data_IF_465279468183
#
_entry.id   IF_465279468183
#
_cell.length_a   1.000
_cell.length_b   1.000
_cell.length_c   1.000
_cell.angle_alpha   90.00
_cell.angle_beta   90.00
_cell.angle_gamma   90.00
#
_symmetry.space_group_name_H-M   'P 1'
#
loop_
_entity.id
_entity.type
_entity.pdbx_description
1 polymer ?
#
# COMPACT_ATOMS: atom_id res chain seq x y z
N UNK A 1 8.63 -5.23 13.23
CA UNK A 1 8.32 -3.86 12.24
C UNK A 1 8.00 -2.48 12.99
N UNK A 2 7.22 -2.96 13.94
CA UNK A 2 6.58 -1.87 14.92
C UNK A 2 8.05 -1.45 15.79
N UNK A 3 8.65 -1.85 16.03
CA UNK A 3 10.19 -1.66 17.14
C UNK A 3 10.70 -0.35 15.69
N UNK A 4 11.01 -0.77 14.40
CA UNK A 4 11.86 -0.06 13.76
C UNK A 4 10.84 1.53 13.28
N UNK A 5 9.56 0.91 13.32
CA UNK A 5 8.47 2.67 13.22
C UNK A 5 8.43 3.16 14.38
N UNK A 6 8.87 2.44 15.79
CA UNK A 6 8.41 3.61 16.97
C UNK A 6 10.07 3.99 16.94
N UNK A 7 11.84 3.53 16.39
CA UNK A 7 12.80 4.08 16.40
C UNK A 7 12.67 5.22 15.67
N UNK A 8 12.14 5.48 14.69
CA UNK A 8 11.88 6.27 13.13
C UNK A 8 10.72 7.58 14.01
N UNK A 9 10.13 7.25 14.82
CA UNK A 9 8.90 8.37 15.15
C UNK A 9 9.38 8.57 16.82
N UNK A 10 10.89 8.49 16.84
CA UNK A 10 11.48 8.91 18.20
C UNK A 10 12.58 10.10 17.47
N UNK A 11 13.43 9.70 16.41
CA UNK A 11 14.50 10.30 15.83
C UNK A 11 13.75 11.34 14.84
N UNK A 12 12.45 11.74 14.13
CA UNK A 12 12.40 12.13 13.00
C UNK A 12 10.41 12.48 13.42
N UNK A 13 10.61 13.94 13.58
CA UNK A 13 9.30 14.61 13.67
C UNK A 13 8.46 14.85 12.58
N UNK A 14 8.43 13.97 11.79
CA UNK A 14 7.75 14.15 10.56
C UNK A 14 8.36 14.65 9.10
N UNK A 15 7.75 15.31 8.17
CA UNK A 15 8.32 15.62 6.81
C UNK A 15 9.06 14.89 5.72
N UNK A 16 9.44 14.61 4.70
CA UNK A 16 10.09 13.82 3.62
C UNK A 16 10.78 13.11 4.01
N UNK A 17 11.96 13.46 5.27
CA UNK A 17 13.36 12.54 5.86
C UNK A 17 12.35 11.13 6.41
N UNK A 18 11.43 11.54 7.22
CA UNK A 18 10.66 10.32 7.84
C UNK A 18 9.93 9.44 6.93
N UNK A 19 9.46 9.87 6.28
CA UNK A 19 8.35 8.91 4.72
C UNK A 19 9.60 8.79 4.20
N UNK A 20 10.85 8.76 3.78
CA UNK A 20 12.12 8.02 2.63
C UNK A 20 12.36 6.94 3.71
N UNK A 21 12.36 7.35 5.42
CA UNK A 21 13.41 5.90 5.71
C UNK A 21 12.44 4.83 6.15
N UNK A 22 11.20 5.77 6.80
CA UNK A 22 10.08 4.56 6.54
C UNK A 22 9.86 3.51 5.51
N UNK A 23 10.13 4.21 4.09
CA UNK A 23 9.98 3.49 3.07
C UNK A 23 10.64 1.99 3.12
N UNK A 24 12.05 2.57 3.50
CA UNK A 24 13.09 1.69 3.38
C UNK A 24 13.17 0.90 4.38
N UNK A 25 12.42 1.17 5.41
CA UNK A 25 12.32 0.18 6.83
C UNK A 25 11.19 -1.10 6.80
N UNK A 26 9.83 -0.49 6.36
CA UNK A 26 9.41 -1.00 5.72
C UNK A 26 8.79 -2.16 4.35
N UNK A 27 9.65 -1.74 3.23
CA UNK A 27 9.42 -2.28 1.81
C UNK A 27 10.19 -3.60 2.25
N UNK A 28 10.82 -4.38 2.40
CA UNK A 28 11.81 -5.43 2.46
C UNK A 28 11.66 -6.34 4.33
N UNK A 29 10.85 -5.49 5.06
CA UNK A 29 10.43 -6.20 6.42
C UNK A 29 9.41 -7.73 6.17
N UNK A 30 10.58 -8.90 6.04
CA UNK A 30 8.90 -10.32 5.78
C UNK A 30 8.06 -10.19 6.90
N UNK A 31 7.88 -9.74 8.03
CA UNK A 31 6.89 -9.97 8.70
C UNK A 31 6.24 -8.78 8.35
N UNK A 32 6.58 -7.09 7.54
CA UNK A 32 5.33 -6.08 7.18
C UNK A 32 4.85 -7.47 6.28
N UNK A 33 5.54 -7.83 5.36
CA UNK A 33 4.97 -8.82 3.91
C UNK A 33 3.80 -9.81 4.52
N UNK A 34 3.94 -10.31 5.40
CA UNK A 34 2.98 -11.40 6.11
C UNK A 34 1.97 -10.74 6.49
N UNK A 35 1.84 -9.51 7.73
CA UNK A 35 0.93 -8.77 7.67
C UNK A 35 -0.17 -8.35 6.65
N UNK A 36 0.44 -7.56 6.01
CA UNK A 36 -0.18 -7.61 4.54
C UNK A 36 -0.92 -8.73 4.30
N UNK A 37 -0.49 -9.66 3.63
CA UNK A 37 -1.36 -11.26 3.48
C UNK A 37 -2.18 -11.85 4.01
N UNK A 38 -1.56 -11.22 5.37
CA UNK A 38 -3.09 -11.79 6.37
C UNK A 38 -4.26 -10.86 6.70
N UNK A 39 -4.15 -9.43 6.43
CA UNK A 39 -4.83 -8.70 5.97
C UNK A 39 -6.13 -8.96 4.88
N UNK A 40 -5.13 -8.90 3.53
CA UNK A 40 -6.19 -9.22 2.61
C UNK A 40 -6.81 -10.59 2.96
N UNK A 41 -6.10 -11.72 3.29
CA UNK A 41 -6.89 -12.96 3.22
C UNK A 41 -7.75 -13.07 3.98
N UNK A 42 -7.54 -12.37 5.64
CA UNK A 42 -8.90 -11.89 6.29
C UNK A 42 -10.31 -11.60 5.54
N UNK A 43 -9.82 -10.09 5.17
CA UNK A 43 -10.81 -9.53 4.42
C UNK A 43 -11.80 -9.30 3.27
N UNK A 44 -10.80 -10.30 2.39
CA UNK A 44 -10.95 -10.75 1.26
C UNK A 44 -10.53 -12.02 0.57
N UNK A 45 -10.70 -13.13 1.20
CA UNK A 45 -9.78 -14.48 0.71
C UNK A 45 -9.98 -15.23 -0.80
N UNK A 46 -11.21 -14.38 -1.55
CA UNK A 46 -11.23 -14.92 -2.87
C UNK A 46 -10.97 -14.05 -3.57
N UNK A 47 -10.46 -12.31 -3.17
CA UNK A 47 -9.60 -12.21 -4.38
C UNK A 47 -8.12 -12.22 -4.81
N UNK A 48 -8.42 -11.32 -6.06
CA UNK A 48 -6.96 -11.69 -7.03
C UNK A 48 -6.53 -10.40 -6.74
N UNK A 49 -4.93 -10.61 -6.68
CA UNK A 49 -4.20 -9.88 -6.25
C UNK A 49 -3.54 -8.80 -7.35
N UNK A 50 -3.32 -7.67 -7.33
CA UNK A 50 -2.47 -6.68 -8.17
C UNK A 50 -1.27 -6.32 -7.16
N UNK A 51 -0.01 -5.95 -7.65
CA UNK A 51 0.86 -5.53 -6.30
C UNK A 51 1.83 -4.74 -7.43
N UNK A 52 2.07 -3.88 -6.81
CA UNK A 52 3.58 -2.97 -7.38
C UNK A 52 4.86 -3.71 -7.60
N UNK A 53 5.82 -2.76 -8.55
CA UNK A 53 6.85 -4.21 -8.24
C UNK A 53 7.57 -4.66 -7.62
N UNK A 54 8.05 -3.49 -6.52
CA UNK A 54 8.76 -4.13 -5.60
C UNK A 54 8.51 -4.98 -4.73
N UNK A 55 7.31 -4.27 -3.97
CA UNK A 55 6.67 -5.24 -2.99
C UNK A 55 6.13 -6.67 -3.63
N UNK A 56 5.46 -6.88 -4.71
CA UNK A 56 5.20 -7.94 -5.22
C UNK A 56 6.09 -8.63 -5.57
N UNK A 57 7.23 -8.61 -5.95
CA UNK A 57 8.56 -9.39 -6.12
C UNK A 57 9.04 -9.68 -5.11
N UNK A 58 8.67 -9.50 -3.83
CA UNK A 58 9.45 -9.50 -2.82
C UNK A 58 8.73 -10.82 -1.74
N UNK A 59 6.82 -10.37 -2.32
CA UNK A 59 5.89 -11.30 -2.22
C UNK A 59 5.88 -12.73 -3.12
N UNK A 60 6.46 -12.56 -3.95
CA UNK A 60 6.39 -14.13 -5.38
C UNK A 60 7.12 -14.73 -4.35
N UNK A 61 8.53 -13.78 -4.28
CA UNK A 61 9.42 -14.48 -3.89
C UNK A 61 9.53 -15.43 -2.04
N UNK A 62 8.65 -14.93 -1.77
CA UNK A 62 8.23 -15.47 -0.15
C UNK A 62 6.87 -16.88 -0.47
N UNK A 63 6.59 -16.79 -1.87
CA UNK A 63 5.65 -17.91 -1.90
C UNK A 63 3.98 -17.62 -2.73
N UNK A 64 3.91 -16.05 -2.43
CA UNK A 64 2.61 -15.28 -2.42
C UNK A 64 2.03 -15.43 -3.89
N UNK A 65 0.75 -15.75 -4.29
CA UNK A 65 0.30 -15.87 -5.67
C UNK A 65 0.04 -14.27 -5.80
N UNK A 66 0.84 -13.98 -6.96
CA UNK A 66 0.08 -12.34 -7.44
C UNK A 66 0.20 -12.98 -8.66
N UNK A 67 -1.10 -12.37 -9.26
CA UNK A 67 -1.85 -12.11 -10.35
C UNK A 67 -1.38 -11.57 -11.46
N UNK A 68 -1.17 -10.34 -11.04
CA UNK A 68 -0.62 -8.96 -11.98
C UNK A 68 0.05 -8.38 -10.93
N UNK A 69 1.78 -8.34 -11.78
CA UNK A 69 2.75 -6.80 -11.24
C UNK A 69 2.05 -5.72 -11.81
N UNK A 70 2.37 -4.49 -11.30
CA UNK A 70 2.57 -3.22 -12.28
C UNK A 70 3.66 -2.14 -11.35
N UNK A 71 4.11 -1.34 -12.72
CA UNK A 71 4.79 -0.42 -12.38
C UNK A 71 4.55 0.24 -11.06
N UNK A 72 5.59 0.57 -9.93
CA UNK A 72 5.05 1.18 -9.18
C UNK A 72 5.88 2.80 -8.40
N UNK A 73 6.10 3.59 -7.61
CA UNK A 73 6.37 4.34 -7.31
C UNK A 73 6.29 5.56 -7.75
N UNK A 74 7.75 6.77 -7.78
CA UNK A 74 7.95 8.21 -8.01
C UNK A 74 7.82 8.16 -9.82
N UNK A 75 8.06 6.74 -10.45
CA UNK A 75 8.08 6.85 -11.95
C UNK A 75 7.04 6.18 -12.21
N UNK A 76 6.24 6.37 -11.76
CA UNK A 76 4.55 5.51 -12.23
C UNK A 76 4.14 6.28 -13.51
N UNK A 77 3.95 5.57 -14.54
CA UNK A 77 3.07 6.19 -15.58
C UNK A 77 2.49 5.19 -15.87
N UNK A 78 1.16 5.93 -16.05
CA UNK A 78 -0.69 5.59 -16.55
C UNK A 78 -0.32 5.05 -17.96
N UNK A 79 0.20 5.30 -18.30
CA UNK A 79 0.27 4.86 -20.08
C UNK A 79 0.85 3.45 -20.15
N UNK A 80 1.63 3.17 -18.46
CA UNK A 80 2.20 1.62 -19.17
C UNK A 80 1.71 0.63 -18.28
N UNK A 81 -0.06 1.09 -17.94
CA UNK A 81 -0.41 -0.15 -17.32
C UNK A 81 -1.68 0.17 -18.44
N UNK A 82 -1.45 -1.66 -19.12
CA UNK A 82 -2.63 -1.83 -19.87
C UNK A 82 -2.54 -3.42 -20.09
N UNK A 83 -3.71 -3.84 -19.50
CA UNK A 83 -4.29 -5.09 -18.84
C UNK A 83 -5.55 -5.29 -20.02
N UNK A 84 -5.27 -4.80 -21.23
CA UNK A 84 -6.63 -5.33 -22.05
C UNK A 84 -5.92 -6.84 -22.45
N UNK A 85 -4.98 -7.40 -23.10
CA UNK A 85 -4.90 -8.56 -23.04
C UNK A 85 -4.97 -9.71 -22.18
N UNK A 86 -5.24 -9.05 -21.06
CA UNK A 86 -5.56 -10.03 -20.12
C UNK A 86 -7.02 -10.11 -19.36
N UNK A 87 -7.81 -9.19 -20.24
CA UNK A 87 -9.59 -8.74 -19.66
C UNK A 87 -10.26 -10.72 -19.50
N UNK A 88 -9.93 -11.02 -20.12
CA UNK A 88 -10.43 -12.70 -20.04
C UNK A 88 -10.15 -13.40 -18.37
N UNK A 89 -9.19 -12.85 -17.97
CA UNK A 89 -8.63 -12.83 -16.24
C UNK A 89 -9.38 -11.81 -15.60
N UNK A 90 -9.48 -11.07 -15.79
CA UNK A 90 -10.15 -9.84 -14.87
C UNK A 90 -11.45 -9.68 -15.11
N UNK A 91 -12.70 -9.97 -15.90
CA UNK A 91 -13.69 -9.48 -16.13
C UNK A 91 -14.37 -10.33 -15.27
N UNK A 92 -15.26 -10.12 -14.33
CA UNK A 92 -16.07 -10.99 -13.76
C UNK A 92 -15.11 -11.02 -12.57
N UNK A 93 -14.01 -10.83 -11.84
CA UNK A 93 -13.22 -11.21 -10.71
C UNK A 93 -13.10 -9.72 -10.33
N UNK A 94 -12.71 -10.01 -8.73
CA UNK A 94 -12.42 -8.85 -7.77
C UNK A 94 -11.14 -8.93 -7.30
N UNK A 95 -10.57 -7.72 -7.32
CA UNK A 95 -9.06 -7.39 -7.10
C UNK A 95 -9.11 -6.87 -5.85
N UNK A 96 -8.01 -6.78 -5.18
CA UNK A 96 -7.21 -6.13 -4.28
C UNK A 96 -5.79 -5.70 -4.77
N UNK A 97 -5.38 -4.36 -4.49
CA UNK A 97 -4.03 -3.47 -5.01
C UNK A 97 -3.30 -3.49 -3.31
N UNK A 98 -2.15 -4.08 -3.70
CA UNK A 98 -0.78 -3.94 -2.51
C UNK A 98 -0.17 -3.62 -3.08
N UNK A 99 0.91 -2.30 -2.08
CA UNK A 99 1.57 -1.47 -2.75
C UNK A 99 2.30 -1.01 -0.90
N UNK A 100 3.59 -0.68 -1.01
CA UNK A 100 4.48 -0.64 0.09
C UNK A 100 4.19 0.91 0.83
N UNK A 101 3.29 2.12 -0.30
CA UNK A 101 2.82 3.09 0.73
C UNK A 101 2.08 3.43 0.01
N UNK A 102 0.73 5.15 0.40
CA UNK A 102 -0.24 5.65 -0.04
C UNK A 102 -0.19 6.73 0.50
N UNK A 103 -0.04 7.53 -0.25
CA UNK A 103 0.22 9.10 -0.35
C UNK A 103 -1.17 10.03 -0.99
N UNK A 104 -0.74 9.98 -2.42
CA UNK A 104 -1.70 10.94 -3.48
C UNK A 104 -2.82 9.57 -3.91
N UNK A 105 -2.64 8.61 -3.98
CA UNK A 105 -3.46 7.43 -4.37
C UNK A 105 -3.45 7.64 -5.81
N UNK A 106 -2.74 8.05 -6.61
CA UNK A 106 -2.72 8.48 -7.81
C UNK A 106 -2.63 6.57 -8.55
N UNK A 107 -1.52 5.84 -8.17
CA UNK A 107 -1.34 4.49 -8.92
C UNK A 107 -2.14 4.21 -8.24
N UNK A 108 -3.26 3.84 -6.95
CA UNK A 108 -3.97 3.02 -6.82
C UNK A 108 -5.15 3.49 -7.80
N UNK A 109 -5.64 4.43 -7.91
CA UNK A 109 -6.64 5.17 -8.82
C UNK A 109 -6.60 4.78 -10.15
N UNK A 110 -5.43 4.60 -10.91
CA UNK A 110 -5.04 4.05 -12.20
C UNK A 110 -5.37 2.58 -12.21
N UNK A 111 -4.71 1.97 -11.00
CA UNK A 111 -5.37 0.27 -11.29
C UNK A 111 -6.24 0.44 -11.44
N UNK A 112 -8.11 0.88 -10.14
CA UNK A 112 -8.84 0.92 -10.12
C UNK A 112 -9.39 1.01 -11.54
N UNK A 113 -9.01 2.16 -12.26
CA UNK A 113 -9.59 2.57 -13.35
C UNK A 113 -9.38 1.40 -14.54
N UNK A 114 -8.29 0.64 -14.42
CA UNK A 114 -7.97 -0.28 -15.75
C UNK A 114 -8.64 -1.39 -15.27
N UNK A 115 -9.13 -2.00 -13.84
CA UNK A 115 -9.34 -3.06 -13.50
C UNK A 115 -11.33 -3.12 -14.03
N UNK A 116 -11.79 -1.97 -13.57
CA UNK A 116 -13.07 -1.26 -13.53
C UNK A 116 -13.29 -1.59 -15.30
N UNK A 117 -12.72 -0.52 -16.06
CA UNK A 117 -12.56 -0.61 -17.38
C UNK A 117 -12.84 -2.09 -18.41
N UNK A 118 -12.24 -3.23 -17.42
CA UNK A 118 -11.81 -4.39 -18.43
C UNK A 118 -12.80 -5.32 -17.65
N UNK A 119 -13.77 -5.21 -16.75
CA UNK A 119 -15.11 -5.61 -15.97
C UNK A 119 -15.03 -6.30 -14.64
N UNK A 120 -13.87 -5.76 -14.47
CA UNK A 120 -12.86 -6.56 -12.60
C UNK A 120 -13.72 -5.08 -11.85
N UNK A 121 -13.80 -5.97 -10.10
CA UNK A 121 -14.26 -4.92 -9.15
C UNK A 121 -13.04 -4.87 -8.57
N UNK A 122 -12.45 -3.53 -7.96
CA UNK A 122 -11.73 -3.24 -7.10
C UNK A 122 -12.29 -3.12 -5.66
N UNK A 123 -11.56 -3.92 -5.17
CA UNK A 123 -12.05 -3.47 -3.70
C UNK A 123 -11.35 -2.93 -2.79
N UNK A 124 -10.04 -2.66 -3.09
CA UNK A 124 -9.24 -1.42 -2.10
C UNK A 124 -7.67 -1.80 -2.04
N UNK A 125 -6.76 -0.63 -1.46
CA UNK A 125 -5.38 -1.23 -1.46
C UNK A 125 -5.37 -1.45 -0.05
N UNK A 126 -4.00 -2.75 -0.11
CA UNK A 126 -3.13 -3.02 1.34
C UNK A 126 -2.13 -2.20 1.02
N UNK A 127 -1.94 -1.18 1.82
CA UNK A 127 -0.04 -0.73 2.13
C UNK A 127 0.25 -0.98 3.27
N UNK A 128 1.42 -0.98 3.47
CA UNK A 128 2.07 -1.06 4.72
C UNK A 128 1.99 0.20 5.71
N UNK A 129 2.32 1.09 4.93
CA UNK A 129 2.24 2.90 5.61
C UNK A 129 1.20 3.74 4.62
N UNK A 130 0.51 4.34 5.19
CA UNK A 130 -0.85 5.51 4.77
C UNK A 130 0.41 6.74 5.44
N UNK A 131 0.27 7.50 4.28
CA UNK A 131 0.81 9.08 5.03
C UNK A 131 -0.02 9.68 4.01
N UNK A 132 -1.47 9.78 3.74
CA UNK A 132 -2.71 10.72 3.06
C UNK A 132 -3.16 11.46 4.14
N UNK A 133 -3.53 12.66 4.26
CA UNK A 133 -4.15 13.16 5.53
C UNK A 133 -5.41 12.65 5.70
N UNK A 134 -5.91 12.70 4.55
CA UNK A 134 -7.66 12.52 4.46
C UNK A 134 -7.96 10.78 4.48
N UNK A 135 -8.32 10.03 5.52
CA UNK A 135 -8.39 8.48 5.86
C UNK A 135 -9.63 8.34 4.47
N UNK A 136 -8.93 7.29 3.82
CA UNK A 136 -9.93 6.36 3.00
C UNK A 136 -10.17 5.18 3.19
N UNK A 137 -11.81 5.28 3.49
CA UNK A 137 -12.15 4.16 3.86
C UNK A 137 -11.69 2.53 3.19
N UNK A 138 -11.13 2.65 1.58
CA UNK A 138 -10.53 1.97 0.93
C UNK A 138 -9.47 1.20 0.79
N UNK A 139 -8.98 2.29 1.61
CA UNK A 139 -7.33 1.89 2.30
C UNK A 139 -7.28 1.43 3.77
N UNK A 140 -6.49 0.18 3.77
CA UNK A 140 -6.17 -0.85 4.66
C UNK A 140 -4.41 -0.77 4.77
N UNK A 141 -4.28 -0.30 6.09
CA UNK A 141 -2.49 0.08 6.20
C UNK A 141 -2.29 -0.35 7.68
N UNK A 142 -0.75 -1.13 7.57
CA UNK A 142 -0.36 -1.30 8.75
C UNK A 142 -0.37 -0.43 9.84
N UNK A 143 0.30 0.85 8.96
CA UNK A 143 0.62 2.26 9.53
C UNK A 143 0.50 3.62 8.94
N UNK A 144 -0.56 4.34 10.04
CA UNK A 144 -0.85 5.63 9.23
C UNK A 144 -0.21 6.93 10.42
N UNK A 145 0.31 7.40 8.87
CA UNK A 145 1.31 8.72 9.64
C UNK A 145 0.45 9.53 10.67
N UNK A 146 -0.94 9.78 10.32
CA UNK A 146 -1.37 10.89 10.92
C UNK A 146 -2.69 10.13 12.39
N UNK A 147 -1.58 8.96 12.91
CA UNK A 147 -2.65 8.81 14.07
C UNK A 147 -1.69 8.53 14.81
N UNK A 148 -0.28 9.38 14.01
CA UNK A 148 1.27 9.03 15.22
C UNK A 148 1.16 10.64 15.43
N UNK A 149 1.08 11.63 14.55
CA UNK A 149 1.65 12.99 14.15
C UNK A 149 0.22 13.96 13.66
N UNK A 150 0.24 15.19 14.17
CA UNK A 150 -0.35 16.23 13.35
C UNK A 150 0.01 16.95 12.16
N UNK A 151 -1.04 17.66 11.84
CA UNK A 151 -0.57 18.31 10.35
C UNK A 151 0.70 19.11 10.19
N UNK A 152 0.73 19.54 11.35
CA UNK A 152 2.36 20.22 11.33
C UNK A 152 3.61 19.12 11.83
N UNK A 153 2.96 17.79 11.77
CA UNK A 153 4.50 16.61 11.98
C UNK A 153 4.86 16.82 13.47
N UNK A 154 3.89 17.40 14.17
CA UNK A 154 4.31 16.82 15.54
C UNK A 154 3.60 15.92 16.29
N UNK A 155 4.36 14.93 17.15
CA UNK A 155 3.75 13.82 17.81
C UNK A 155 2.33 14.21 18.49
N UNK A 156 1.13 12.99 18.15
CA UNK A 156 0.23 13.19 19.03
C UNK A 156 0.04 13.00 20.26
N UNK A 157 0.89 11.93 20.54
CA UNK A 157 1.25 11.62 22.38
C UNK A 157 2.10 12.31 23.06
N UNK A 158 2.61 13.26 22.61
CA UNK A 158 2.91 14.66 23.48
C UNK A 158 1.82 15.75 23.82
N UNK A 159 0.93 15.34 22.58
CA UNK A 159 0.09 15.99 22.64
C UNK A 159 -1.57 15.87 24.18
N UNK A 160 -1.56 14.62 23.77
CA UNK A 160 -2.00 13.51 25.11
C UNK A 160 -1.80 14.05 26.35
N UNK A 161 -0.33 13.84 26.57
CA UNK A 161 0.25 14.12 28.03
C UNK A 161 0.09 15.47 28.24
N UNK A 162 -0.44 16.16 27.45
CA UNK A 162 -0.03 17.55 27.73
C UNK A 162 -2.01 18.44 28.85
#
# INVERSE_FOLDING_TARGET
MFETVNKLLEQYIGGDIFFTELDKAVKFDQNVLAKLIDQVSEKFPKAKTIASGEIGLSMHNLGVKIDFLVPGGLRFDPDKINLEPFKYKIDGYEFVFIDDSYFSGKTALVVKEEIEKLGGTFLGSFVAYDGCREKDPTVHSLYRYYDHFDLLGRPLSKARNS
#
